data_IF_900374309188
#
_entry.id   IF_900374309188
#
_cell.length_a   1.000
_cell.length_b   1.000
_cell.length_c   1.000
_cell.angle_alpha   90.00
_cell.angle_beta   90.00
_cell.angle_gamma   90.00
#
_symmetry.space_group_name_H-M   'P 1'
#
loop_
_entity.id
_entity.type
_entity.pdbx_description
1 polymer ?
#
# COMPACT_ATOMS: atom_id res chain seq x y z
N UNK A 1 15.33 -5.50 3.09
CA UNK A 1 15.54 -7.10 3.32
C UNK A 1 13.90 -7.69 2.70
N UNK A 2 13.87 -7.69 1.62
CA UNK A 2 12.77 -8.27 1.18
C UNK A 2 12.26 -9.05 1.38
N UNK A 3 13.06 -10.49 2.16
CA UNK A 3 12.69 -11.91 2.27
C UNK A 3 11.99 -12.24 4.21
N UNK A 4 12.23 -11.63 4.35
CA UNK A 4 11.89 -12.12 6.09
C UNK A 4 10.10 -11.61 5.93
N UNK A 5 9.14 -11.33 4.99
CA UNK A 5 7.88 -11.03 4.82
C UNK A 5 6.92 -11.94 3.95
N UNK A 6 8.18 -13.16 3.18
CA UNK A 6 7.81 -13.65 2.19
C UNK A 6 7.14 -13.50 1.13
N UNK A 7 7.43 -12.30 0.64
CA UNK A 7 7.18 -11.57 -0.37
C UNK A 7 7.90 -11.18 -1.06
N UNK A 8 7.83 -10.97 -2.63
CA UNK A 8 8.95 -10.87 -4.00
C UNK A 8 8.99 -9.04 -3.64
N UNK A 9 10.26 -7.88 -3.46
CA UNK A 9 10.07 -7.05 -3.59
C UNK A 9 10.85 -6.64 -5.07
N UNK A 10 9.54 -5.70 -5.71
CA UNK A 10 10.19 -4.68 -7.05
C UNK A 10 9.85 -3.36 -7.05
N UNK A 11 11.09 -3.10 -7.37
CA UNK A 11 11.28 -1.57 -7.75
C UNK A 11 10.38 -0.91 -8.99
N UNK A 12 9.48 -0.55 -8.68
CA UNK A 12 8.48 0.11 -9.66
C UNK A 12 9.45 0.77 -10.77
N UNK A 13 9.84 1.81 -10.27
CA UNK A 13 11.00 2.72 -11.54
C UNK A 13 12.58 1.76 -12.20
N UNK A 14 12.26 0.35 -11.95
CA UNK A 14 12.72 -0.54 -12.71
C UNK A 14 11.91 -1.24 -14.00
N UNK A 15 11.88 -0.79 -14.95
CA UNK A 15 11.01 -1.02 -16.49
C UNK A 15 10.95 -2.42 -16.86
N UNK A 16 12.13 -3.19 -16.85
CA UNK A 16 12.85 -4.68 -16.86
C UNK A 16 11.73 -5.67 -15.71
N UNK A 17 11.98 -5.17 -14.69
CA UNK A 17 11.04 -5.71 -13.54
C UNK A 17 9.67 -5.66 -13.57
N UNK A 18 8.92 -4.91 -13.92
CA UNK A 18 7.54 -4.40 -14.27
C UNK A 18 7.04 -5.03 -15.25
N UNK A 19 8.10 -5.43 -16.47
CA UNK A 19 7.59 -5.84 -17.67
C UNK A 19 6.66 -7.24 -17.96
N UNK A 20 7.85 -7.83 -16.50
CA UNK A 20 6.96 -9.27 -16.07
C UNK A 20 6.06 -9.67 -15.68
N UNK A 21 5.66 -8.10 -14.83
CA UNK A 21 4.15 -8.38 -13.98
C UNK A 21 2.61 -8.25 -14.86
N UNK A 22 2.82 -7.83 -15.99
CA UNK A 22 1.99 -7.84 -16.87
C UNK A 22 0.71 -9.13 -16.53
N UNK A 23 -0.24 -8.98 -16.05
CA UNK A 23 -1.49 -10.01 -15.61
C UNK A 23 -1.03 -11.11 -15.18
N UNK A 24 -0.25 -10.39 -13.97
CA UNK A 24 0.12 -11.70 -13.08
C UNK A 24 -0.38 -11.89 -11.76
N UNK A 25 -1.89 -10.67 -11.19
CA UNK A 25 -2.44 -10.59 -10.13
C UNK A 25 -3.90 -10.46 -10.59
N UNK A 26 -4.28 -11.32 -8.88
CA UNK A 26 -6.07 -11.62 -9.23
C UNK A 26 -6.54 -9.98 -8.29
N UNK A 27 -5.57 -9.44 -7.18
CA UNK A 27 -5.45 -8.35 -6.41
C UNK A 27 -4.75 -7.41 -6.33
N UNK A 28 -4.67 -6.16 -6.11
CA UNK A 28 -3.72 -5.04 -5.86
C UNK A 28 -4.02 -4.59 -4.87
N UNK A 29 -3.78 -4.65 -3.42
CA UNK A 29 -4.07 -3.34 -2.80
C UNK A 29 -3.30 -2.05 -2.77
N UNK A 30 -3.33 -0.83 -3.25
CA UNK A 30 -2.71 0.67 -3.43
C UNK A 30 -2.57 1.11 -1.67
N UNK A 31 -1.41 1.48 -1.59
CA UNK A 31 -1.16 2.56 0.21
C UNK A 31 -0.77 3.30 -0.23
N UNK A 32 -0.64 3.52 -1.38
CA UNK A 32 0.46 5.09 -2.07
C UNK A 32 -0.28 6.18 -1.59
N UNK A 33 0.12 6.97 -0.69
CA UNK A 33 -0.48 8.36 -0.65
C UNK A 33 -0.12 9.16 -1.16
N UNK A 34 0.89 8.99 -2.59
CA UNK A 34 1.53 10.32 -3.20
C UNK A 34 0.81 9.88 -4.85
N UNK A 35 1.54 10.98 -5.46
CA UNK A 35 0.85 10.66 -6.82
C UNK A 35 1.77 9.65 -7.47
N UNK A 36 0.81 8.67 -8.47
CA UNK A 36 1.26 7.76 -9.09
C UNK A 36 0.62 7.60 -10.31
N UNK A 37 0.69 6.69 -11.28
CA UNK A 37 0.38 6.33 -12.48
C UNK A 37 -0.50 5.07 -12.28
N UNK A 38 -2.22 4.77 -11.80
CA UNK A 38 -3.12 3.52 -11.61
C UNK A 38 -2.90 2.66 -12.35
N UNK A 39 -2.72 3.23 -14.11
CA UNK A 39 -3.01 2.77 -15.06
C UNK A 39 -1.70 1.52 -15.55
N UNK A 40 -0.62 1.70 -14.88
CA UNK A 40 0.57 0.89 -14.71
C UNK A 40 0.12 -0.51 -13.65
N UNK A 41 -0.91 -0.65 -12.71
CA UNK A 41 -0.94 -1.26 -11.89
C UNK A 41 -2.07 -2.30 -12.49
N UNK A 42 -3.17 -1.34 -13.10
CA UNK A 42 -4.24 -2.02 -13.87
C UNK A 42 -3.61 -3.04 -14.71
N UNK A 43 -3.10 -2.59 -15.36
CA UNK A 43 -2.18 -3.62 -16.15
C UNK A 43 -1.51 -4.88 -16.01
N UNK A 44 -1.27 -4.81 -14.39
CA UNK A 44 -0.39 -6.15 -13.78
C UNK A 44 -1.68 -7.16 -13.44
N UNK A 45 -3.21 -6.63 -13.09
CA UNK A 45 -4.75 -7.57 -13.49
C UNK A 45 -4.39 -8.68 -13.97
N UNK A 46 -4.94 -9.53 -13.56
CA UNK A 46 -6.00 -10.81 -14.66
C UNK A 46 -7.08 -10.35 -15.10
N UNK A 47 -7.93 -11.25 -15.92
CA UNK A 47 -8.85 -11.25 -16.11
C UNK A 47 -9.71 -10.80 -14.69
N UNK A 48 -10.99 -9.92 -14.82
CA UNK A 48 -11.58 -10.30 -13.79
C UNK A 48 -11.06 -9.39 -12.19
N UNK A 49 -10.00 -8.88 -12.23
CA UNK A 49 -8.64 -8.69 -11.14
C UNK A 49 -9.10 -7.30 -10.14
N UNK A 50 -8.89 -7.74 -9.48
CA UNK A 50 -9.25 -6.28 -8.32
C UNK A 50 -8.22 -5.18 -8.29
N UNK A 51 -8.54 -4.12 -8.06
CA UNK A 51 -7.20 -2.93 -8.01
C UNK A 51 -8.25 -2.17 -6.75
N UNK A 52 -7.84 -2.56 -5.11
CA UNK A 52 -8.47 -1.34 -4.04
C UNK A 52 -7.31 -0.50 -3.41
N UNK A 53 -7.83 0.95 -3.65
CA UNK A 53 -7.52 2.30 -3.33
C UNK A 53 -7.56 2.18 -1.72
N UNK A 54 -6.68 2.27 -0.99
CA UNK A 54 -6.78 2.86 0.15
C UNK A 54 -5.95 3.92 1.02
N UNK A 55 -4.32 4.49 -0.32
CA UNK A 55 -4.41 5.47 0.14
C UNK A 55 -4.64 6.85 -0.38
N UNK A 56 -4.56 7.93 0.51
CA UNK A 56 -5.30 9.10 -0.21
C UNK A 56 -4.03 9.85 -0.34
N UNK A 57 -4.00 10.17 -1.40
CA UNK A 57 -3.24 11.52 -1.66
C UNK A 57 -3.77 12.99 -1.18
N UNK A 58 -2.65 13.94 -1.37
CA UNK A 58 -3.39 15.43 -1.24
C UNK A 58 -4.05 15.46 -2.51
N UNK A 59 -5.14 16.34 -2.14
CA UNK A 59 -6.03 17.43 -3.41
C UNK A 59 -5.05 17.49 -4.59
N UNK A 60 -4.06 17.90 -4.72
CA UNK A 60 -3.19 18.06 -5.90
C UNK A 60 -1.95 16.84 -6.40
N UNK A 61 -2.59 15.79 -5.82
CA UNK A 61 -2.03 14.42 -6.25
C UNK A 61 -3.10 13.42 -6.67
N UNK A 62 -4.24 14.11 -6.58
CA UNK A 62 -5.25 12.63 -6.86
C UNK A 62 -5.05 12.16 -8.19
N UNK A 63 -4.75 10.71 -8.13
CA UNK A 63 -4.25 10.15 -9.70
C UNK A 63 -5.95 10.20 -10.43
N UNK A 64 -5.69 10.34 -12.11
CA UNK A 64 -6.56 9.94 -12.52
C UNK A 64 -6.40 8.61 -13.34
N UNK A 65 -7.81 8.00 -13.46
CA UNK A 65 -7.81 6.48 -14.25
C UNK A 65 -9.04 6.99 -15.23
N UNK A 66 -8.24 6.85 -16.12
CA UNK A 66 -9.11 6.90 -17.87
C UNK A 66 -9.68 5.45 -17.72
N UNK A 67 -11.36 5.90 -18.10
CA UNK A 67 -12.04 4.85 -18.57
C UNK A 67 -11.60 3.49 -19.24
N UNK A 68 -11.14 4.02 -20.47
CA UNK A 68 -10.18 3.23 -21.27
C UNK A 68 -9.17 2.23 -20.81
N UNK A 69 -8.47 2.55 -20.02
CA UNK A 69 -7.85 1.38 -18.74
C UNK A 69 -8.37 0.64 -18.51
N UNK A 70 -9.62 0.63 -17.83
CA UNK A 70 -10.36 -0.23 -17.13
C UNK A 70 -11.18 -1.17 -17.92
N UNK A 71 -11.94 -1.01 -19.18
CA UNK A 71 -12.32 -1.61 -20.03
C UNK A 71 -11.77 -2.55 -20.95
N UNK A 72 -10.53 -1.59 -21.19
CA UNK A 72 -9.78 -2.58 -22.41
C UNK A 72 -8.66 -3.41 -21.57
N UNK A 73 -8.48 -3.37 -20.36
CA UNK A 73 -7.66 -4.14 -19.44
C UNK A 73 -8.17 -5.02 -18.60
N UNK A 74 -9.04 -6.37 -19.16
CA UNK A 74 -9.36 -7.64 -18.29
C UNK A 74 -10.59 -7.20 -17.75
N UNK A 75 -11.55 -6.57 -18.13
CA UNK A 75 -12.99 -6.36 -17.21
C UNK A 75 -12.56 -6.21 -15.38
N UNK A 76 -11.24 -5.48 -14.96
CA UNK A 76 -10.94 -4.87 -13.74
C UNK A 76 -11.97 -4.13 -13.02
N UNK A 77 -11.93 -4.27 -11.75
CA UNK A 77 -12.37 -4.00 -10.86
C UNK A 77 -11.63 -2.55 -10.19
N UNK A 78 -12.09 -1.65 -10.09
CA UNK A 78 -11.57 -0.57 -8.98
C UNK A 78 -11.80 -0.41 -8.25
N UNK A 79 -11.87 0.17 -6.93
CA UNK A 79 -12.95 0.20 -5.75
C UNK A 79 -12.03 0.84 -4.76
N UNK A 80 -12.60 1.53 -3.66
CA UNK A 80 -11.69 2.45 -2.46
C UNK A 80 -12.53 1.85 -1.57
N UNK A 81 -11.65 1.67 -0.32
CA UNK A 81 -12.00 0.81 1.31
C UNK A 81 -11.41 2.03 1.90
N UNK A 82 -12.48 2.59 3.05
CA UNK A 82 -12.30 3.81 4.01
C UNK A 82 -11.93 2.45 5.38
N UNK A 83 -11.33 3.07 6.48
CA UNK A 83 -11.27 2.20 7.70
C UNK A 83 -12.57 1.90 8.29
N UNK A 84 -11.94 0.65 8.85
CA UNK A 84 -13.23 0.11 9.62
C UNK A 84 -14.00 0.59 10.97
N UNK A 85 -14.77 -0.16 11.45
CA UNK A 85 -15.06 0.23 13.10
C UNK A 85 -14.34 -0.30 13.88
N UNK A 86 -15.06 0.00 14.86
CA UNK A 86 -14.35 -0.27 16.29
C UNK A 86 -14.29 -2.02 16.37
N UNK A 87 -15.70 -2.70 15.75
CA UNK A 87 -15.66 -3.59 16.07
C UNK A 87 -14.65 -4.48 15.32
N UNK A 88 -14.48 -4.03 13.99
CA UNK A 88 -14.06 -4.82 12.93
C UNK A 88 -12.11 -4.58 13.37
N UNK A 89 -11.73 -3.53 13.87
CA UNK A 89 -10.85 -3.14 14.10
C UNK A 89 -10.50 -4.25 15.52
N UNK A 90 -10.83 -4.48 16.51
CA UNK A 90 -11.19 -5.69 17.78
C UNK A 90 -11.16 -6.76 16.71
N UNK A 91 -11.77 -7.15 15.99
CA UNK A 91 -11.43 -8.88 15.57
C UNK A 91 -10.22 -9.07 14.74
N UNK A 92 -9.72 -7.46 14.24
CA UNK A 92 -8.53 -7.74 13.58
C UNK A 92 -7.31 -7.64 14.81
N UNK A 93 -7.22 -7.23 15.76
CA UNK A 93 -6.34 -7.50 16.44
C UNK A 93 -6.75 -8.88 17.09
N UNK A 94 -7.77 -9.25 17.40
CA UNK A 94 -8.09 -10.74 18.10
C UNK A 94 -7.33 -11.29 17.16
N UNK A 95 -7.52 -11.45 15.62
CA UNK A 95 -6.83 -12.14 15.04
C UNK A 95 -5.51 -12.36 14.42
N UNK A 96 -4.62 -10.96 14.87
CA UNK A 96 -3.54 -10.49 14.74
C UNK A 96 -2.77 -11.45 15.93
N UNK A 97 -3.19 -11.05 17.19
CA UNK A 97 -2.63 -12.18 18.36
C UNK A 97 -2.31 -13.59 18.57
N UNK A 98 -3.84 -13.69 17.76
CA UNK A 98 -4.15 -15.37 17.90
C UNK A 98 -3.41 -15.73 16.68
N UNK A 99 -2.57 -15.66 15.93
CA UNK A 99 -1.65 -16.23 14.69
C UNK A 99 -0.28 -15.70 14.90
N UNK A 100 -0.50 -14.31 15.86
CA UNK A 100 1.18 -13.95 16.44
C UNK A 100 1.67 -13.08 14.70
N UNK A 101 0.46 -12.25 14.17
CA UNK A 101 0.88 -11.63 13.54
C UNK A 101 1.32 -10.22 14.04
N UNK A 102 2.17 -9.65 14.30
CA UNK A 102 2.63 -8.25 14.81
C UNK A 102 3.73 -7.24 13.67
N UNK A 103 3.31 -5.95 14.28
CA UNK A 103 3.53 -5.31 13.54
C UNK A 103 5.38 -4.92 14.11
N UNK A 104 6.33 -4.36 12.96
CA UNK A 104 7.54 -3.79 13.36
C UNK A 104 7.41 -2.90 13.22
N UNK A 105 8.01 -1.85 14.78
CA UNK A 105 7.99 -0.91 15.99
C UNK A 105 9.51 -0.66 16.41
N UNK A 106 9.34 0.99 15.84
CA UNK A 106 10.57 1.51 16.63
C UNK A 106 9.93 1.96 17.76
N UNK A 107 10.74 1.99 18.78
CA UNK A 107 10.43 2.37 20.37
C UNK A 107 11.10 3.35 20.85
N UNK A 108 10.62 4.70 20.75
CA UNK A 108 11.65 5.81 20.99
C UNK A 108 10.54 6.87 22.74
N UNK A 109 11.84 7.46 23.48
CA UNK A 109 11.36 7.88 24.17
C UNK A 109 10.54 9.15 23.90
N UNK A 110 9.22 9.63 24.87
CA UNK A 110 8.33 10.12 24.81
C UNK A 110 8.70 11.76 24.94
N UNK A 111 9.56 11.94 24.68
CA UNK A 111 10.64 13.38 24.69
C UNK A 111 10.03 14.40 23.92
N UNK A 112 9.90 15.88 23.82
CA UNK A 112 9.67 17.21 22.80
C UNK A 112 10.43 16.54 21.43
N UNK A 113 11.82 16.64 22.12
CA UNK A 113 12.90 16.59 21.04
C UNK A 113 12.94 15.37 20.11
N UNK A 114 12.75 14.12 20.68
CA UNK A 114 12.95 12.62 19.93
C UNK A 114 12.04 12.82 19.08
N UNK A 115 10.81 13.38 19.94
CA UNK A 115 9.04 13.54 18.81
C UNK A 115 9.38 14.11 17.93
N UNK A 116 9.91 15.41 17.85
CA UNK A 116 9.94 16.10 17.06
C UNK A 116 11.11 15.57 15.84
N UNK A 117 12.19 15.14 15.98
CA UNK A 117 13.14 14.42 15.55
C UNK A 117 12.16 13.13 14.45
N UNK A 118 11.55 12.26 15.07
CA UNK A 118 10.93 10.80 14.38
C UNK A 118 10.05 11.38 14.01
N UNK A 119 8.91 12.74 13.55
CA UNK A 119 8.55 13.58 13.03
C UNK A 119 9.20 13.95 11.72
N UNK A 120 10.27 14.49 11.68
CA UNK A 120 11.16 14.61 10.19
C UNK A 120 11.42 13.27 9.83
N UNK A 121 11.91 12.71 10.45
CA UNK A 121 11.97 11.32 9.63
C UNK A 121 11.00 10.42 8.83
N UNK A 122 9.64 10.41 10.00
CA UNK A 122 8.19 9.73 8.84
C UNK A 122 8.27 10.76 7.42
N UNK A 123 8.72 12.20 7.94
CA UNK A 123 8.69 12.95 6.58
C UNK A 123 9.15 12.90 5.24
N UNK A 124 10.81 12.45 5.60
CA UNK A 124 11.61 11.69 4.92
C UNK A 124 11.56 10.17 4.38
N UNK A 125 10.40 9.54 4.90
CA UNK A 125 10.71 8.58 5.14
C UNK A 125 11.63 7.38 5.49
N UNK A 126 12.20 7.96 6.37
CA UNK A 126 13.74 7.43 7.37
C UNK A 126 13.27 6.70 8.50
N UNK A 127 12.18 6.27 8.35
CA UNK A 127 11.34 4.86 9.07
C UNK A 127 11.19 3.59 8.76
N UNK A 128 11.57 2.67 9.46
CA UNK A 128 10.59 1.21 9.56
C UNK A 128 9.42 0.86 10.28
N UNK A 129 8.47 1.61 9.22
CA UNK A 129 7.09 1.67 9.63
C UNK A 129 6.89 2.50 10.41
N UNK A 130 7.40 2.64 11.75
CA UNK A 130 6.31 3.27 12.80
C UNK A 130 6.94 3.45 14.26
N UNK A 131 7.05 4.67 14.35
CA UNK A 131 7.24 5.09 15.93
C UNK A 131 6.51 5.06 16.94
N UNK A 132 6.99 4.33 18.59
CA UNK A 132 5.13 4.30 19.26
C UNK A 132 6.44 4.58 20.38
#
# INVERSE_FOLDING_TARGET
MPHAWGGRYVNVNNSDELQGLNKQYDFILSTIPAKYDPVMYVKMLKLNGQFAIVGIPSAANIPSIPVNAIVMNSNCKIFGSQIGGIKETQEMLDYSVANGIYPEVEIIPADGKTITEAYQKVVDGDVKFRYV
#
